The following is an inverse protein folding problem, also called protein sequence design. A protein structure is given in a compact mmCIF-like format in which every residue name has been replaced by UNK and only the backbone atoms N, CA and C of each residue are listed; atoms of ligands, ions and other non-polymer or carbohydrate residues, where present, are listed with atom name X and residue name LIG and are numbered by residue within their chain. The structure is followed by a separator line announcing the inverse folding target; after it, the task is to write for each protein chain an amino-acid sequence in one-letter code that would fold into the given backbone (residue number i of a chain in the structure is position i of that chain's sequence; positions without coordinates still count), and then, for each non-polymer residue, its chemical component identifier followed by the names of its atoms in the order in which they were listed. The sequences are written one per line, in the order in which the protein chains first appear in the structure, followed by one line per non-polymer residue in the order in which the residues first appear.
data_IF_970183377738
#
_entry.id   IF_970183377738
#
_cell.length_a   1.000
_cell.length_b   1.000
_cell.length_c   1.000
_cell.angle_alpha   90.00
_cell.angle_beta   90.00
_cell.angle_gamma   90.00
#
_symmetry.space_group_name_H-M   'P 1'
#
loop_
_entity.id
_entity.type
_entity.pdbx_description
1 polymer ?
#
# COMPACT_ATOMS: atom_id res chain seq x y z
N UNK A 1 28.32 1.39 -9.74
CA UNK A 1 27.31 1.26 -10.52
C UNK A 1 26.69 2.25 -11.03
N UNK A 2 26.27 2.14 -12.56
CA UNK A 2 25.73 3.64 -13.25
C UNK A 2 24.91 4.49 -12.58
N UNK A 3 24.90 5.85 -12.60
CA UNK A 3 23.31 6.28 -11.99
C UNK A 3 22.09 5.94 -13.03
N UNK A 4 22.12 5.55 -14.60
CA UNK A 4 21.28 5.51 -15.34
C UNK A 4 20.58 3.67 -14.61
N UNK A 5 21.45 2.98 -14.11
CA UNK A 5 21.39 1.31 -13.56
C UNK A 5 20.14 1.72 -12.57
N UNK A 6 21.16 2.87 -11.80
CA UNK A 6 20.02 3.03 -10.01
C UNK A 6 19.00 3.52 -10.80
N UNK A 7 18.75 4.77 -10.92
CA UNK A 7 17.07 4.63 -11.55
C UNK A 7 16.19 4.40 -12.41
N UNK A 8 16.58 3.75 -13.37
CA UNK A 8 16.11 2.20 -13.67
C UNK A 8 15.74 0.82 -12.63
N UNK A 9 16.60 0.48 -12.10
CA UNK A 9 16.31 -0.41 -10.76
C UNK A 9 15.68 0.07 -10.32
N UNK A 10 15.44 1.66 -9.31
CA UNK A 10 13.88 2.11 -8.29
C UNK A 10 12.72 1.80 -8.88
N UNK A 11 12.87 2.60 -10.51
CA UNK A 11 11.35 2.58 -11.36
C UNK A 11 10.79 1.54 -10.95
N UNK A 12 11.98 0.05 -11.92
CA UNK A 12 11.63 -1.35 -11.62
C UNK A 12 10.91 -1.82 -10.48
N UNK A 13 11.39 -1.44 -9.56
CA UNK A 13 10.82 -1.94 -8.15
C UNK A 13 9.87 -1.67 -8.15
N UNK A 14 9.51 0.09 -7.66
CA UNK A 14 8.24 0.72 -7.65
C UNK A 14 7.14 -0.11 -8.52
N UNK A 15 7.34 -0.29 -9.55
CA UNK A 15 6.37 -0.62 -10.18
C UNK A 15 6.30 -1.69 -10.61
N UNK A 16 7.33 -2.72 -9.67
CA UNK A 16 7.13 -4.17 -9.32
C UNK A 16 6.09 -4.61 -8.49
N UNK A 17 6.66 -3.80 -7.40
CA UNK A 17 5.67 -3.69 -5.74
C UNK A 17 4.29 -3.34 -6.28
N UNK A 18 4.18 -2.03 -7.17
CA UNK A 18 2.88 -1.12 -7.44
C UNK A 18 1.80 -2.75 -8.16
N UNK A 19 2.15 -3.68 -8.92
CA UNK A 19 1.86 -4.52 -9.86
C UNK A 19 1.53 -5.70 -9.25
N UNK A 20 2.20 -5.88 -8.14
CA UNK A 20 2.38 -7.25 -7.20
C UNK A 20 1.28 -6.66 -6.07
N UNK A 21 0.86 -5.84 -5.46
CA UNK A 21 -0.18 -5.25 -4.48
C UNK A 21 -1.05 -5.19 -5.11
N UNK A 22 -0.99 -4.60 -6.65
CA UNK A 22 -2.42 -4.40 -6.85
C UNK A 22 -2.95 -5.84 -7.40
N UNK A 23 -2.51 -6.32 -7.51
CA UNK A 23 -2.87 -8.31 -7.76
C UNK A 23 -3.65 -8.62 -6.70
N UNK A 24 -2.45 -8.93 -5.58
CA UNK A 24 -2.84 -8.51 -4.24
C UNK A 24 -4.33 -8.56 -4.06
N UNK A 25 -4.87 -6.91 -4.47
CA UNK A 25 -5.65 -6.08 -3.90
C UNK A 25 -7.33 -7.28 -4.63
N UNK A 26 -6.67 -7.13 -6.21
CA UNK A 26 -7.66 -8.41 -7.38
C UNK A 26 -8.22 -9.51 -6.46
N UNK A 27 -6.81 -10.45 -5.99
CA UNK A 27 -7.44 -11.68 -5.73
C UNK A 27 -7.96 -11.67 -4.12
N UNK A 28 -8.16 -11.03 -3.32
CA UNK A 28 -8.36 -10.52 -2.42
C UNK A 28 -10.26 -10.49 -2.52
N UNK A 29 -9.82 -9.13 -3.36
CA UNK A 29 -11.89 -8.94 -3.86
C UNK A 29 -12.36 -10.24 -4.44
N UNK A 30 -11.38 -10.84 -4.91
CA UNK A 30 -12.48 -12.39 -6.01
C UNK A 30 -12.67 -13.30 -4.83
N UNK A 31 -12.03 -13.48 -4.15
CA UNK A 31 -11.85 -14.47 -2.63
C UNK A 31 -13.24 -14.10 -2.03
N UNK A 32 -13.16 -13.09 -1.53
CA UNK A 32 -14.44 -11.79 -0.96
C UNK A 32 -15.93 -11.60 -1.38
N UNK A 33 -15.79 -11.71 -2.76
CA UNK A 33 -17.14 -11.60 -3.36
C UNK A 33 -17.78 -13.10 -4.04
N UNK A 34 -16.52 -13.92 -4.11
CA UNK A 34 -17.39 -15.43 -4.43
C UNK A 34 -17.85 -16.10 -3.58
N UNK A 35 -17.50 -15.56 -2.09
CA UNK A 35 -17.93 -16.36 -0.73
C UNK A 35 -18.99 -15.15 -0.54
N UNK A 36 -19.09 -13.91 -0.70
CA UNK A 36 -20.56 -13.45 -0.61
C UNK A 36 -21.78 -13.59 -1.35
N UNK A 37 -21.16 -14.13 -2.84
CA UNK A 37 -22.66 -14.19 -3.49
C UNK A 37 -23.17 -15.44 -3.21
N UNK A 38 -22.62 -16.42 -2.65
CA UNK A 38 -23.68 -17.37 -2.37
C UNK A 38 -24.47 -17.18 -0.92
N UNK A 39 -23.56 -16.63 -0.11
CA UNK A 39 -24.57 -16.16 1.01
C UNK A 39 -25.42 -15.20 1.18
N UNK A 40 -25.94 -14.15 -0.40
CA UNK A 40 -26.73 -13.13 -0.42
C UNK A 40 -27.58 -13.91 -1.56
N UNK A 41 -27.28 -14.32 -2.47
CA UNK A 41 -28.46 -15.11 -2.82
C UNK A 41 -29.09 -16.85 -2.74
N UNK A 42 -28.89 -17.03 -2.05
CA UNK A 42 -29.29 -18.52 -1.29
C UNK A 42 -29.69 -18.63 0.30
N UNK A 43 -28.78 -18.08 0.76
CA UNK A 43 -29.04 -18.83 2.72
C UNK A 43 -29.80 -17.68 3.09
N UNK A 44 -29.89 -16.55 2.78
CA UNK A 44 -30.76 -15.32 3.39
C UNK A 44 -32.33 -16.10 3.05
N UNK A 45 -32.74 -15.72 1.37
CA UNK A 45 -33.77 -16.41 1.34
C UNK A 45 -33.88 -18.08 2.23
N UNK A 46 -33.25 -18.94 2.59
CA UNK A 46 -34.12 -20.05 3.11
C UNK A 46 -34.10 -20.26 4.18
N UNK A 47 -33.73 -19.13 5.06
CA UNK A 47 -34.16 -19.02 6.35
C UNK A 47 -35.50 -18.23 6.56
N UNK A 48 -35.79 -16.99 5.68
CA UNK A 48 -36.84 -16.68 5.13
C UNK A 48 -38.00 -17.53 5.55
N UNK A 49 -37.26 -18.47 4.42
CA UNK A 49 -38.35 -19.76 3.91
C UNK A 49 -38.46 -20.60 4.86
N UNK A 50 -37.43 -21.47 5.83
CA UNK A 50 -38.15 -21.65 6.74
C UNK A 50 -38.94 -20.79 8.31
N UNK A 51 -38.99 -19.72 8.48
CA UNK A 51 -39.89 -19.33 8.92
C UNK A 51 -40.69 -19.06 8.97
N UNK A 52 -41.21 -18.75 7.19
CA UNK A 52 -42.67 -18.76 6.29
C UNK A 52 -42.94 -19.97 6.55
N UNK A 53 -42.01 -21.34 6.35
CA UNK A 53 -43.01 -22.41 6.58
C UNK A 53 -43.44 -22.97 7.92
N UNK A 54 -42.56 -22.20 9.06
CA UNK A 54 -43.14 -22.40 10.03
C UNK A 54 -44.18 -21.88 10.39
N UNK A 55 -44.70 -20.95 10.34
CA UNK A 55 -45.83 -19.84 10.46
C UNK A 55 -46.66 -20.58 9.11
N UNK A 56 -47.01 -20.83 8.49
CA UNK A 56 -47.87 -21.44 7.64
C UNK A 56 -48.65 -22.27 8.07
N UNK A 57 -47.78 -23.58 8.68
CA UNK A 57 -48.12 -24.98 9.66
C UNK A 57 -48.65 -24.29 10.83
N UNK A 58 -48.33 -23.07 11.40
CA UNK A 58 -49.25 -22.58 12.80
C UNK A 58 -50.71 -22.18 12.34
N UNK A 59 -51.04 -20.98 10.82
CA UNK A 59 -51.84 -20.40 10.39
C UNK A 59 -52.49 -22.12 10.04
N UNK A 60 -52.27 -23.08 9.42
CA UNK A 60 -53.11 -24.40 9.43
C UNK A 60 -53.49 -24.89 10.87
N UNK A 61 -52.44 -24.55 11.71
CA UNK A 61 -53.31 -25.72 13.08
C UNK A 61 -54.28 -24.48 13.76
N UNK A 62 -53.98 -23.19 13.64
CA UNK A 62 -54.89 -22.06 14.30
C UNK A 62 -56.15 -22.16 13.09
N UNK A 63 -56.09 -22.44 12.00
CA UNK A 63 -57.41 -22.49 11.49
C UNK A 63 -57.97 -23.69 11.31
N UNK A 64 -57.90 -24.96 11.67
CA UNK A 64 -58.33 -26.10 11.82
C UNK A 64 -58.74 -26.03 13.36
N UNK A 65 -58.27 -26.12 14.50
CA UNK A 65 -58.73 -25.65 15.77
C UNK A 65 -59.57 -24.62 15.65
N UNK A 66 -59.57 -23.93 15.20
CA UNK A 66 -60.63 -23.01 15.08
C UNK A 66 -62.28 -23.25 14.49
N UNK A 67 -62.09 -23.89 13.28
CA UNK A 67 -63.10 -24.37 12.96
C UNK A 67 -63.59 -25.73 13.36
N UNK A 68 -62.50 -26.27 14.12
CA UNK A 68 -63.09 -27.68 15.34
C UNK A 68 -63.94 -26.93 16.30
N UNK A 69 -63.13 -26.11 16.99
CA UNK A 69 -64.19 -25.14 17.65
C UNK A 69 -65.85 -24.44 17.32
N UNK A 70 -65.81 -24.15 16.57
CA UNK A 70 -66.95 -23.00 16.34
C UNK A 70 -67.74 -23.41 15.05
N UNK A 71 -67.03 -24.33 14.20
CA UNK A 71 -67.72 -25.03 13.17
C UNK A 71 -68.35 -24.16 12.74
N UNK A 72 -67.33 -22.64 12.04
CA UNK A 72 -67.39 -21.58 10.81
C UNK A 72 -66.37 -21.94 10.28
N UNK A 73 -66.81 -22.33 8.90
CA UNK A 73 -66.09 -22.78 7.78
C UNK A 73 -65.16 -21.71 7.33
N UNK A 74 -65.33 -20.78 7.38
CA UNK A 74 -64.21 -19.03 7.12
C UNK A 74 -63.32 -19.38 7.90
N UNK A 75 -63.08 -20.32 9.18
CA UNK A 75 -61.72 -20.70 9.89
C UNK A 75 -61.03 -21.54 9.47
N UNK A 76 -61.51 -22.24 7.83
CA UNK A 76 -60.38 -23.19 7.23
C UNK A 76 -59.58 -22.19 6.10
N UNK A 77 -60.10 -20.78 6.36
CA UNK A 77 -59.14 -20.30 5.16
C UNK A 77 -57.51 -20.34 5.29
N UNK A 78 -57.23 -20.19 6.82
CA UNK A 78 -55.90 -20.14 6.64
C UNK A 78 -55.34 -21.13 6.77
N UNK A 79 -56.42 -22.45 7.08
CA UNK A 79 -55.73 -24.14 6.39
C UNK A 79 -55.69 -24.03 5.10
N UNK A 80 -56.38 -23.78 4.55
CA UNK A 80 -56.26 -23.54 3.17
C UNK A 80 -54.74 -22.88 2.21
N UNK A 81 -55.18 -21.71 2.42
CA UNK A 81 -53.47 -21.28 2.22
C UNK A 81 -52.80 -21.59 2.68
N UNK A 82 -52.18 -21.91 3.69
CA UNK A 82 -51.26 -22.40 4.57
C UNK A 82 -50.52 -23.52 4.16
N UNK A 83 -51.76 -24.98 3.49
CA UNK A 83 -51.47 -25.76 2.87
C UNK A 83 -50.71 -25.62 1.25
N UNK A 84 -51.11 -24.76 0.57
CA UNK A 84 -50.47 -24.24 -0.90
C UNK A 84 -49.44 -23.60 -0.32
N UNK A 85 -49.00 -22.45 0.92
CA UNK A 85 -48.02 -22.20 1.32
C UNK A 85 -46.73 -23.43 1.31
N UNK A 86 -47.06 -24.34 2.43
CA UNK A 86 -46.25 -25.03 3.04
C UNK A 86 -45.71 -25.64 1.82
N UNK A 87 -46.71 -26.27 0.70
CA UNK A 87 -45.95 -26.89 -0.33
C UNK A 87 -44.78 -26.42 -1.06
N UNK A 88 -45.12 -25.08 -1.66
CA UNK A 88 -44.60 -24.32 -2.54
C UNK A 88 -43.16 -24.10 -1.57
N UNK A 89 -42.64 -23.62 -0.38
CA UNK A 89 -41.85 -23.45 0.34
C UNK A 89 -41.22 -24.67 0.61
N UNK A 90 -41.52 -25.95 1.03
CA UNK A 90 -40.80 -27.49 0.82
C UNK A 90 -40.35 -27.57 -0.58
N UNK A 91 -41.11 -26.74 -1.87
CA UNK A 91 -39.98 -26.99 -3.31
C UNK A 91 -38.85 -26.16 -3.10
N UNK A 92 -39.15 -25.23 -2.74
CA UNK A 92 -37.49 -24.06 -3.18
C UNK A 92 -37.35 -24.23 -1.96
N UNK A 93 -37.14 -24.67 -0.62
CA UNK A 93 -36.44 -25.09 0.17
C UNK A 93 -35.74 -26.92 0.08
N UNK A 94 -36.17 -27.18 -0.83
CA UNK A 94 -35.14 -28.71 -1.33
C UNK A 94 -34.18 -28.02 -2.39
N UNK A 95 -34.51 -27.17 -2.88
CA UNK A 95 -33.60 -26.89 -4.01
C UNK A 95 -32.14 -26.10 -3.12
N UNK A 96 -32.90 -25.16 -1.87
CA UNK A 96 -31.56 -24.39 -1.58
C UNK A 96 -31.08 -25.06 -0.74
N UNK A 97 -31.57 -25.67 -0.18
CA UNK A 97 -30.64 -26.92 1.06
C UNK A 97 -29.82 -28.49 0.06
N UNK A 98 -29.95 -28.30 -1.06
CA UNK A 98 -29.43 -29.33 -1.48
C UNK A 98 -27.87 -29.66 -1.89
N UNK A 99 -27.06 -28.43 -1.18
CA UNK A 99 -25.74 -28.46 -0.98
C UNK A 99 -25.66 -29.02 0.78
N UNK A 100 -26.28 -29.25 1.63
CA UNK A 100 -26.47 -29.50 2.61
C UNK A 100 -26.99 -30.94 3.38
N UNK A 101 -26.36 -32.36 3.36
CA UNK A 101 -27.34 -33.57 3.79
C UNK A 101 -27.85 -33.31 4.83
N UNK A 102 -27.48 -32.14 5.92
CA UNK A 102 -28.06 -32.76 7.35
C UNK A 102 -29.30 -31.72 7.23
N UNK A 103 -29.19 -30.59 6.62
CA UNK A 103 -30.61 -29.76 6.30
C UNK A 103 -31.33 -30.26 5.62
N UNK A 104 -31.04 -30.69 4.49
CA UNK A 104 -31.71 -31.58 3.66
C UNK A 104 -32.63 -32.65 4.24
N UNK A 105 -31.69 -33.48 5.85
CA UNK A 105 -32.44 -34.44 6.44
C UNK A 105 -33.60 -33.77 7.05
N UNK A 106 -33.34 -32.93 8.01
CA UNK A 106 -34.42 -32.15 8.84
C UNK A 106 -35.23 -31.90 7.77
N UNK A 107 -35.24 -30.95 6.68
CA UNK A 107 -36.48 -30.92 5.60
C UNK A 107 -37.54 -32.09 5.56
N UNK A 108 -36.50 -33.49 5.13
CA UNK A 108 -37.44 -34.68 5.21
C UNK A 108 -38.12 -34.98 6.27
N UNK A 109 -37.70 -34.86 7.69
CA UNK A 109 -38.20 -35.04 8.72
C UNK A 109 -39.21 -33.93 8.97
N UNK A 110 -39.53 -32.81 9.05
CA UNK A 110 -40.23 -31.79 8.65
C UNK A 110 -41.68 -31.91 7.89
N UNK A 111 -41.07 -32.81 6.71
CA UNK A 111 -42.60 -32.98 5.25
C UNK A 111 -42.95 -34.74 6.06
N UNK A 112 -42.13 -35.31 6.83
CA UNK A 112 -42.61 -36.72 7.20
C UNK A 112 -43.84 -36.23 8.45
N UNK A 113 -43.08 -35.59 9.36
CA UNK A 113 -44.31 -34.83 10.46
C UNK A 113 -45.40 -34.54 10.11
N UNK A 114 -45.41 -33.65 9.18
CA UNK A 114 -46.11 -32.80 8.94
C UNK A 114 -47.75 -33.57 7.90
N UNK A 115 -46.96 -34.67 6.89
CA UNK A 115 -47.83 -35.47 6.78
C UNK A 115 -48.45 -36.35 7.90
N UNK A 116 -47.54 -36.78 8.57
CA UNK A 116 -48.24 -37.48 10.15
C UNK A 116 -49.44 -36.55 10.81
N UNK A 117 -49.08 -35.72 10.79
CA UNK A 117 -49.66 -34.31 11.72
C UNK A 117 -51.19 -34.14 10.97
N UNK A 118 -51.12 -34.27 9.35
CA UNK A 118 -52.31 -33.82 8.45
C UNK A 118 -53.27 -35.17 8.00
N UNK A 119 -52.53 -36.61 7.89
CA UNK A 119 -53.32 -37.46 8.00
C UNK A 119 -54.12 -38.24 8.87
N UNK A 120 -53.42 -37.83 10.38
CA UNK A 120 -54.23 -38.41 11.50
C UNK A 120 -54.66 -37.52 12.30
N UNK A 121 -54.73 -36.49 12.04
CA UNK A 121 -55.13 -35.55 13.28
C UNK A 121 -55.77 -34.57 12.02
N UNK A 122 -55.45 -33.38 11.54
CA UNK A 122 -55.85 -32.31 10.89
C UNK A 122 -56.98 -32.84 9.99
N UNK A 123 -56.96 -33.37 8.97
CA UNK A 123 -57.96 -33.59 8.01
C UNK A 123 -59.33 -34.79 8.38
N UNK A 124 -58.95 -36.04 9.48
CA UNK A 124 -59.90 -36.56 10.06
C UNK A 124 -60.83 -35.58 11.05
N UNK A 125 -59.77 -34.36 12.00
CA UNK A 125 -60.64 -33.77 12.85
C UNK A 125 -61.93 -32.75 12.00
N UNK A 126 -61.06 -32.43 11.02
CA UNK A 126 -61.74 -31.27 10.11
C UNK A 126 -63.26 -32.22 9.66
N UNK A 127 -62.88 -33.63 9.14
CA UNK A 127 -64.10 -34.71 8.48
C UNK A 127 -65.16 -34.69 9.14
N UNK A 128 -64.75 -34.94 11.15
CA UNK A 128 -65.53 -35.20 12.09
C UNK A 128 -66.33 -34.15 12.25
N UNK A 129 -66.06 -33.29 12.17
CA UNK A 129 -66.29 -31.74 12.51
C UNK A 129 -67.40 -31.19 11.15
N UNK A 130 -67.03 -31.51 10.12
CA UNK A 130 -68.03 -31.28 9.00
C UNK A 130 -69.19 -32.69 8.85
N UNK A 131 -68.82 -33.80 9.45
CA UNK A 131 -70.30 -34.75 9.63
C UNK A 131 -71.03 -34.62 10.50
N UNK A 132 -70.67 -33.27 11.88
CA UNK A 132 -71.56 -32.49 12.65
C UNK A 132 -70.98 -32.38 13.91
N UNK A 133 -71.92 -32.26 15.42
CA UNK A 133 -71.33 -31.79 16.45
C UNK A 133 -70.63 -33.12 17.00
N UNK A 134 -69.47 -32.44 17.74
CA UNK A 134 -68.59 -33.85 17.98
C UNK A 134 -68.88 -33.66 19.44
N UNK A 135 -68.82 -34.91 20.11
CA UNK A 135 -69.09 -34.87 22.04
C UNK A 135 -67.85 -34.37 22.40
N UNK A 136 -68.05 -33.68 23.85
CA UNK A 136 -67.07 -33.48 24.56
C UNK A 136 -65.68 -33.80 24.89
N UNK A 137 -65.76 -34.73 25.35
CA UNK A 137 -65.06 -36.07 25.33
C UNK A 137 -64.25 -36.52 24.48
N UNK A 138 -64.87 -36.73 23.24
CA UNK A 138 -64.23 -37.08 22.04
C UNK A 138 -63.55 -35.63 21.27
N UNK A 139 -64.28 -34.73 21.23
CA UNK A 139 -63.21 -33.48 21.02
C UNK A 139 -61.99 -33.12 22.00
N UNK A 140 -62.16 -32.81 23.03
CA UNK A 140 -60.79 -33.18 24.16
C UNK A 140 -60.09 -34.19 23.60
N UNK A 141 -59.99 -35.47 23.21
CA UNK A 141 -59.38 -36.51 22.80
C UNK A 141 -58.45 -36.03 22.06
N UNK A 142 -59.83 -35.51 20.78
CA UNK A 142 -59.10 -35.10 19.51
C UNK A 142 -58.09 -34.05 19.23
N UNK A 143 -58.08 -33.19 19.96
CA UNK A 143 -57.74 -31.73 20.47
C UNK A 143 -55.87 -32.56 21.27
N UNK A 144 -56.24 -32.86 22.21
CA UNK A 144 -54.79 -33.54 22.46
C UNK A 144 -54.24 -34.55 21.46
N UNK A 145 -54.71 -35.51 20.89
CA UNK A 145 -53.93 -36.36 20.03
C UNK A 145 -53.27 -35.14 18.81
N UNK A 146 -53.96 -34.38 18.45
CA UNK A 146 -53.24 -33.30 17.30
C UNK A 146 -52.27 -32.36 17.84
N UNK A 147 -52.79 -32.10 18.69
CA UNK A 147 -51.54 -31.10 19.76
C UNK A 147 -50.12 -32.02 19.69
N UNK A 148 -50.23 -33.16 20.22
CA UNK A 148 -49.17 -34.17 20.09
C UNK A 148 -48.46 -34.49 18.52
N UNK A 149 -48.98 -34.08 18.29
CA UNK A 149 -48.49 -34.76 16.67
C UNK A 149 -48.09 -33.12 16.02
N UNK A 150 -48.89 -31.83 16.26
CA UNK A 150 -48.30 -30.85 15.82
C UNK A 150 -46.89 -30.56 16.39
N UNK A 151 -47.05 -30.61 17.90
CA UNK A 151 -45.73 -30.24 18.93
C UNK A 151 -44.49 -31.23 18.09
N UNK A 152 -44.48 -32.55 17.69
CA UNK A 152 -43.67 -33.03 17.17
C UNK A 152 -43.11 -32.12 15.90
N UNK A 153 -43.91 -31.88 15.28
CA UNK A 153 -43.87 -30.74 13.71
C UNK A 153 -43.00 -29.71 14.38
N UNK A 154 -43.56 -29.09 15.14
CA UNK A 154 -42.90 -28.12 15.75
C UNK A 154 -41.52 -27.70 16.14
N UNK A 155 -40.69 -29.34 16.57
CA UNK A 155 -39.94 -29.33 16.98
C UNK A 155 -39.44 -29.68 15.83
N UNK A 156 -39.20 -30.72 14.89
CA UNK A 156 -38.90 -30.78 13.43
C UNK A 156 -38.34 -29.27 13.21
N UNK A 157 -39.49 -28.24 12.46
CA UNK A 157 -39.07 -27.18 12.17
C UNK A 157 -38.03 -26.30 12.87
N UNK A 158 -38.08 -26.28 14.23
CA UNK A 158 -37.41 -25.66 15.30
C UNK A 158 -35.84 -26.40 14.97
N UNK A 159 -35.57 -27.68 14.54
CA UNK A 159 -34.06 -28.05 14.22
C UNK A 159 -33.98 -27.78 13.25
N UNK A 160 -34.70 -27.80 12.10
CA UNK A 160 -34.63 -26.78 10.64
C UNK A 160 -33.26 -25.57 10.66
N UNK A 161 -34.60 -25.27 11.68
CA UNK A 161 -34.58 -23.43 11.60
C UNK A 161 -32.81 -23.36 12.23
N UNK A 162 -32.57 -23.80 13.53
CA UNK A 162 -31.43 -23.96 13.90
C UNK A 162 -30.24 -24.29 13.27
N UNK A 163 -30.51 -25.42 12.42
CA UNK A 163 -29.73 -25.88 11.89
C UNK A 163 -29.27 -24.67 10.15
N UNK A 164 -30.14 -24.36 9.68
CA UNK A 164 -30.28 -22.81 8.61
C UNK A 164 -29.44 -22.16 9.67
N UNK A 165 -29.38 -21.02 10.77
CA UNK A 165 -29.11 -20.39 11.53
C UNK A 165 -27.59 -20.89 11.48
N UNK A 166 -27.35 -22.10 11.92
CA UNK A 166 -25.75 -22.44 11.58
C UNK A 166 -24.92 -22.33 10.59
N UNK A 167 -25.74 -22.86 9.51
CA UNK A 167 -25.42 -22.74 7.90
C UNK A 167 -24.38 -21.21 7.92
N UNK A 168 -25.68 -20.11 8.44
CA UNK A 168 -25.55 -19.00 7.88
C UNK A 168 -24.43 -18.45 8.82
N UNK A 169 -24.26 -18.43 10.13
CA UNK A 169 -23.50 -17.87 11.10
C UNK A 169 -21.92 -18.71 10.60
N UNK A 170 -21.66 -20.18 10.11
CA UNK A 170 -20.42 -20.54 9.93
C UNK A 170 -20.16 -19.82 8.50
N UNK A 171 -20.51 -19.76 7.46
CA UNK A 171 -20.32 -18.59 6.78
C UNK A 171 -20.36 -17.44 6.83
N UNK A 172 -21.08 -16.65 7.74
CA UNK A 172 -20.37 -15.19 8.23
C UNK A 172 -18.82 -15.38 8.48
N UNK A 173 -18.69 -16.34 9.53
CA UNK A 173 -17.34 -16.11 10.08
C UNK A 173 -16.07 -16.33 8.87
N UNK A 174 -16.51 -17.31 8.04
CA UNK A 174 -15.65 -17.33 6.59
C UNK A 174 -15.29 -16.20 6.00
N UNK A 175 -16.30 -15.13 5.98
CA UNK A 175 -16.48 -13.82 5.58
C UNK A 175 -15.15 -12.78 5.82
N UNK A 176 -15.95 -13.20 7.26
CA UNK A 176 -14.82 -12.12 8.15
C UNK A 176 -13.81 -12.41 8.46
N UNK A 177 -13.00 -14.04 8.59
CA UNK A 177 -11.84 -14.52 8.46
C UNK A 177 -10.94 -13.89 7.22
N UNK A 178 -11.96 -14.25 6.04
CA UNK A 178 -11.09 -14.10 4.82
C UNK A 178 -11.11 -12.30 4.67
N UNK A 179 -11.96 -11.73 5.17
CA UNK A 179 -11.85 -10.39 4.92
C UNK A 179 -10.27 -9.87 5.91
N UNK A 180 -10.04 -10.58 6.96
CA UNK A 180 -8.88 -9.92 7.76
C UNK A 180 -7.56 -10.60 7.47
N UNK A 181 -7.79 -11.91 6.79
CA UNK A 181 -6.59 -11.87 6.21
C UNK A 181 -6.51 -11.55 5.00
N UNK A 182 -7.07 -11.00 4.06
CA UNK A 182 -7.13 -10.02 2.98
C UNK A 182 -6.33 -8.26 2.78
N UNK A 183 -6.79 -7.96 4.37
CA UNK A 183 -6.67 -6.91 5.28
C UNK A 183 -5.50 -6.64 5.89
N UNK A 184 -4.66 -7.60 6.14
CA UNK A 184 -3.78 -7.88 6.82
C UNK A 184 -2.81 -8.42 6.11
N UNK A 185 -2.49 -9.08 4.99
CA UNK A 185 -1.80 -9.20 3.55
C UNK A 185 -1.70 -8.03 3.00
N UNK A 186 -2.57 -7.17 2.94
CA UNK A 186 -2.78 -5.32 2.23
C UNK A 186 -1.80 -4.62 3.29
N UNK A 187 -2.07 -4.52 4.46
CA UNK A 187 -1.53 -4.02 5.47
C UNK A 187 0.39 -4.07 5.34
N UNK A 188 0.81 -5.61 5.13
CA UNK A 188 2.10 -6.05 4.93
C UNK A 188 2.60 -5.48 4.05
N UNK A 189 1.60 -5.68 2.54
CA UNK A 189 2.10 -5.39 1.28
C UNK A 189 2.29 -4.03 1.09
N UNK A 190 1.64 -2.75 1.87
CA UNK A 190 1.65 -1.48 2.27
C UNK A 190 2.86 -0.91 2.57
N UNK A 191 2.86 -1.69 4.14
CA UNK A 191 4.02 -1.31 4.53
C UNK A 191 5.52 -1.52 4.10
N UNK A 192 5.54 -3.32 3.36
CA UNK A 192 6.72 -3.41 2.50
C UNK A 192 6.57 -1.97 0.97
N UNK A 193 5.80 -1.54 0.81
CA UNK A 193 6.08 -0.75 -0.56
C UNK A 193 6.14 0.55 0.01
N UNK A 194 6.13 1.33 1.12
CA UNK A 194 6.28 2.78 2.02
C UNK A 194 8.08 2.04 2.02
N UNK A 195 8.19 1.02 2.95
CA UNK A 195 9.32 0.70 3.46
C UNK A 195 10.69 0.88 2.29
N UNK A 196 10.26 0.49 0.89
CA UNK A 196 10.81 0.41 -0.57
C UNK A 196 11.08 1.68 -0.74
N UNK A 197 9.88 2.49 -0.66
CA UNK A 197 10.03 4.04 -1.08
C UNK A 197 11.03 4.61 -0.71
N UNK A 198 11.08 4.96 1.02
CA UNK A 198 11.54 5.61 1.63
C UNK A 198 13.68 4.89 1.83
N UNK A 199 13.63 3.47 1.42
CA UNK A 199 15.00 3.28 1.17
C UNK A 199 15.48 3.94 0.20
N UNK A 200 14.38 3.49 -1.50
CA UNK A 200 15.26 4.27 -2.40
C UNK A 200 15.45 5.79 -2.05
N UNK A 201 14.37 6.83 -1.57
CA UNK A 201 14.57 8.00 -1.22
C UNK A 201 15.87 8.03 -0.47
N UNK A 202 15.94 7.60 0.57
CA UNK A 202 17.43 7.71 1.32
C UNK A 202 18.63 7.30 0.55
N UNK A 203 18.38 6.33 -0.33
CA UNK A 203 19.87 5.64 -0.90
C UNK A 203 19.91 6.29 -2.50
N UNK A 204 18.89 7.11 -2.77
CA UNK A 204 19.05 8.28 -3.88
C UNK A 204 19.82 9.40 -3.44
N UNK A 205 19.08 9.84 -2.42
CA UNK A 205 20.01 11.37 -1.39
C UNK A 205 21.56 11.00 -1.20
N UNK A 206 21.46 9.37 -0.75
CA UNK A 206 23.43 9.18 0.12
C UNK A 206 24.17 9.39 -0.95
N UNK A 207 24.22 8.50 -2.55
CA UNK A 207 24.56 8.15 -3.39
C UNK A 207 24.51 8.92 -4.52
N UNK A 208 23.47 10.09 -4.89
CA UNK A 208 23.34 10.71 -5.95
C UNK A 208 23.62 12.17 -5.50
N UNK A 209 22.45 13.12 -4.36
CA UNK A 209 22.38 13.78 -3.85
C UNK A 209 24.02 14.62 -3.25
N UNK A 210 24.17 14.16 -2.57
CA UNK A 210 25.30 14.55 -1.64
C UNK A 210 26.65 14.54 -2.21
N UNK A 211 27.22 13.79 -3.12
CA UNK A 211 28.30 13.63 -3.64
C UNK A 211 28.33 14.79 -4.74
N UNK A 212 27.10 14.92 -5.54
CA UNK A 212 27.06 16.00 -6.59
C UNK A 212 27.28 17.29 -5.98
N UNK A 213 26.45 17.17 -4.86
CA UNK A 213 26.86 18.78 -3.82
C UNK A 213 27.99 18.65 -3.46
N UNK A 214 28.86 18.16 -2.88
CA UNK A 214 30.29 18.73 -2.64
C UNK A 214 31.20 18.76 -4.03
N UNK A 215 31.06 17.99 -5.09
CA UNK A 215 31.65 18.47 -6.21
C UNK A 215 31.26 19.96 -6.98
N UNK A 216 29.98 20.10 -6.65
CA UNK A 216 29.09 21.64 -7.06
C UNK A 216 29.70 22.63 -6.16
N UNK A 217 29.88 22.20 -4.90
CA UNK A 217 30.52 23.34 -3.95
C UNK A 217 32.09 23.39 -4.48
N UNK A 218 32.74 22.44 -4.50
CA UNK A 218 34.11 22.76 -4.91
C UNK A 218 34.53 23.17 -6.29
N UNK A 219 33.78 22.76 -7.07
CA UNK A 219 34.25 23.61 -8.44
C UNK A 219 33.37 24.95 -7.96
N UNK A 220 32.75 25.55 -7.36
CA UNK A 220 32.00 26.90 -7.31
C UNK A 220 33.05 27.82 -6.46
N UNK A 221 33.96 26.70 -5.53
CA UNK A 221 34.92 27.51 -4.92
C UNK A 221 36.22 27.96 -6.26
N UNK A 222 36.40 26.54 -7.37
CA UNK A 222 37.86 27.23 -7.76
C UNK A 222 36.87 28.34 -8.66
N UNK A 223 35.98 28.25 -8.40
CA UNK A 223 35.64 29.28 -9.58
C UNK A 223 35.40 30.88 -8.94
N UNK A 224 35.34 30.79 -8.19
CA UNK A 224 35.33 32.42 -7.18
C UNK A 224 36.99 32.65 -6.61
N UNK A 225 38.06 31.48 -7.52
CA UNK A 225 39.03 31.95 -7.21
C UNK A 225 40.10 31.37 -6.27
N UNK A 226 39.34 30.43 -5.29
CA UNK A 226 40.21 29.77 -4.88
C UNK A 226 40.47 28.39 -5.21
N UNK A 227 42.19 28.28 -5.94
CA UNK A 227 42.51 27.48 -6.50
C UNK A 227 43.35 25.98 -5.68
N UNK A 228 43.46 26.77 -4.73
CA UNK A 228 44.17 26.20 -3.42
C UNK A 228 43.63 25.00 -2.99
N UNK A 229 42.58 24.60 -2.92
CA UNK A 229 42.15 23.66 -2.27
C UNK A 229 41.47 22.32 -3.80
N UNK A 230 41.81 21.39 -3.20
CA UNK A 230 41.39 19.87 -4.47
C UNK A 230 40.18 19.85 -4.43
N UNK A 231 39.09 19.79 -5.97
CA UNK A 231 37.81 19.09 -5.81
C UNK A 231 37.61 17.54 -5.35
N UNK A 232 37.33 17.17 -4.88
CA UNK A 232 36.96 15.58 -3.99
C UNK A 232 36.02 14.89 -4.89
N UNK A 233 36.81 13.91 -5.28
CA UNK A 233 36.45 12.76 -6.16
C UNK A 233 35.60 11.91 -5.02
N UNK A 234 34.17 12.03 -4.90
CA UNK A 234 33.08 11.39 -3.91
C UNK A 234 32.28 10.80 -5.09
N UNK A 235 31.58 9.61 -4.89
CA UNK A 235 30.43 9.39 -5.09
C UNK A 235 30.79 8.01 -6.30
N UNK A 236 29.33 8.08 -6.86
CA UNK A 236 29.58 6.84 -8.06
C UNK A 236 30.19 7.27 -8.99
N UNK A 237 30.47 6.36 -10.30
CA UNK A 237 31.88 6.45 -10.96
C UNK A 237 31.69 7.59 -12.10
N UNK A 238 30.81 8.10 -12.62
CA UNK A 238 30.08 9.13 -13.56
C UNK A 238 29.69 10.31 -12.64
N UNK A 239 30.24 10.25 -10.92
CA UNK A 239 30.60 11.55 -10.05
C UNK A 239 32.28 11.84 -10.26
N UNK A 240 32.98 10.47 -9.81
CA UNK A 240 34.25 10.58 -10.07
C UNK A 240 34.61 11.30 -10.94
N UNK A 241 34.55 10.68 -12.01
CA UNK A 241 35.06 10.91 -13.50
C UNK A 241 35.26 12.29 -13.75
N UNK A 242 33.59 12.96 -13.59
CA UNK A 242 33.62 14.31 -13.42
C UNK A 242 34.39 15.11 -12.39
N UNK A 243 34.44 14.59 -11.57
CA UNK A 243 35.00 15.46 -10.40
C UNK A 243 36.77 15.33 -10.79
N UNK A 244 37.09 14.32 -11.04
CA UNK A 244 38.42 13.75 -11.83
C UNK A 244 39.15 14.82 -12.81
N UNK A 245 37.82 14.73 -13.76
CA UNK A 245 38.38 15.88 -15.05
C UNK A 245 38.36 17.70 -14.40
N UNK A 246 37.49 18.15 -13.17
CA UNK A 246 37.33 18.91 -13.04
C UNK A 246 38.61 19.71 -12.10
N UNK A 247 39.03 18.44 -11.60
CA UNK A 247 40.41 18.69 -10.76
C UNK A 247 41.05 18.68 -11.88
N UNK A 248 41.27 18.00 -12.69
CA UNK A 248 42.88 18.34 -13.91
C UNK A 248 42.65 19.76 -14.36
N UNK A 249 41.41 20.71 -14.54
CA UNK A 249 40.97 21.60 -14.91
C UNK A 249 41.37 22.86 -13.76
N UNK A 250 41.18 22.45 -12.72
CA UNK A 250 41.32 23.24 -11.62
C UNK A 250 43.14 23.16 -11.62
N UNK A 251 44.04 22.07 -11.27
CA UNK A 251 45.03 22.19 -11.60
C UNK A 251 46.05 22.77 -12.53
N UNK A 252 45.02 23.00 -13.41
CA UNK A 252 45.74 23.84 -14.96
C UNK A 252 45.71 25.39 -14.59
N UNK A 253 44.69 25.45 -13.94
CA UNK A 253 43.93 26.90 -14.13
C UNK A 253 45.27 27.35 -12.69
N UNK A 254 45.25 26.79 -11.55
CA UNK A 254 46.53 26.90 -10.26
C UNK A 254 48.39 26.86 -11.02
N UNK A 255 48.24 26.32 -11.42
CA UNK A 255 49.72 26.62 -12.04
C UNK A 255 49.72 27.61 -13.40
N UNK A 256 48.48 28.03 -14.32
CA UNK A 256 48.57 29.08 -15.11
C UNK A 256 48.48 30.30 -14.56
N UNK A 257 47.81 30.71 -12.89
CA UNK A 257 47.62 31.73 -12.38
C UNK A 257 49.32 31.98 -11.44
N UNK A 258 50.09 30.84 -10.76
CA UNK A 258 51.11 30.60 -10.81
C UNK A 258 52.06 31.31 -11.71
N UNK A 259 52.16 30.90 -12.84
CA UNK A 259 52.86 31.28 -13.84
C UNK A 259 52.41 32.99 -14.39
N UNK A 260 51.94 33.36 -14.10
CA UNK A 260 51.09 34.88 -14.13
C UNK A 260 51.81 35.86 -13.18
N UNK A 261 51.16 35.16 -12.19
CA UNK A 261 51.79 35.90 -11.03
C UNK A 261 53.50 36.03 -11.06
N UNK A 262 54.38 35.08 -10.98
CA UNK A 262 55.68 34.90 -11.53
C UNK A 262 56.16 35.52 -12.80
N UNK A 263 55.47 35.51 -13.62
CA UNK A 263 55.79 36.58 -15.13
C UNK A 263 55.39 38.06 -14.16
N UNK A 264 54.30 39.13 -13.43
CA UNK A 264 54.18 40.17 -13.23
C UNK A 264 55.38 40.24 -12.43
N UNK A 265 55.71 39.05 -11.37
CA UNK A 265 56.47 39.71 -10.31
C UNK A 265 58.26 40.02 -11.45
N UNK A 266 58.38 39.07 -12.54
CA UNK A 266 59.82 38.99 -13.04
C UNK A 266 59.31 40.62 -14.00
N UNK A 267 58.41 40.96 -14.37
CA UNK A 267 58.06 42.18 -15.03
C UNK A 267 58.26 43.82 -14.56
N UNK A 268 57.79 43.33 -12.77
CA UNK A 268 58.07 44.57 -12.25
C UNK A 268 59.39 44.66 -11.71
N UNK A 269 60.12 43.23 -11.41
CA UNK A 269 61.86 43.76 -11.42
C UNK A 269 62.29 44.25 -12.48
N UNK A 270 62.15 43.47 -13.93
CA UNK A 270 62.95 44.45 -15.10
C UNK A 270 62.18 45.51 -15.00
N UNK A 271 61.13 46.33 -14.87
CA UNK A 271 60.59 47.53 -14.69
C UNK A 271 61.70 48.50 -13.80
N UNK A 272 61.75 47.88 -12.87
CA UNK A 272 62.66 48.82 -11.38
C UNK A 272 63.96 48.54 -11.97
N UNK A 273 64.61 47.56 -12.84
CA UNK A 273 66.38 47.72 -13.20
C UNK A 273 66.47 48.27 -13.98
N UNK A 274 65.42 48.64 -15.11
CA UNK A 274 65.12 49.65 -16.51
C UNK A 274 65.20 51.27 -15.85
N UNK A 275 64.24 51.40 -14.49
CA UNK A 275 64.36 52.68 -13.50
C UNK A 275 65.80 52.85 -13.27
N UNK A 276 66.58 52.35 -12.69
CA UNK A 276 67.56 52.14 -11.97
C UNK A 276 68.77 53.01 -12.79
N UNK A 277 68.59 52.10 -14.05
CA UNK A 277 69.45 52.30 -14.89
C UNK A 277 69.54 53.42 -15.61
N UNK A 278 67.89 54.07 -15.94
CA UNK A 278 67.78 55.36 -16.61
C UNK A 278 68.24 56.36 -15.33
N UNK A 279 67.99 56.21 -14.27
CA UNK A 279 68.93 57.25 -12.64
C UNK A 279 70.05 57.13 -12.77
N UNK A 280 70.63 56.34 -13.03
CA UNK A 280 72.24 55.91 -12.91
C UNK A 280 72.86 56.64 -14.02
N UNK A 281 72.12 56.28 -15.43
CA UNK A 281 72.39 57.59 -16.49
C UNK A 281 72.53 58.83 -16.34
N UNK A 282 71.75 59.28 -16.26
CA UNK A 282 71.28 60.45 -16.05
C UNK A 282 72.39 61.17 -14.48
N UNK A 283 72.11 60.20 -13.32
CA UNK A 283 73.83 60.71 -12.21
C UNK A 283 74.72 60.96 -12.80
N UNK A 284 75.36 59.48 -13.71
CA UNK A 284 76.52 59.52 -14.16
C UNK A 284 77.04 60.93 -15.60
N UNK A 285 76.02 60.99 -16.11
CA UNK A 285 76.46 62.10 -16.82
C UNK A 285 76.26 63.52 -16.37
N UNK A 286 75.68 63.74 -15.21
CA UNK A 286 75.52 64.70 -14.47
C UNK A 286 77.35 64.96 -13.40
N UNK A 287 77.75 63.97 -12.91
CA UNK A 287 79.05 63.45 -12.87
C UNK A 287 80.48 64.92 -13.06
N UNK A 288 80.92 65.60 -12.07
CA UNK A 288 82.18 66.35 -12.56
C UNK A 288 83.32 65.55 -13.29
N UNK A 289 83.33 64.43 -12.61
CA UNK A 289 84.73 63.52 -13.05
C UNK A 289 84.65 61.92 -12.76
N UNK A 290 85.16 61.61 -13.42
CA UNK A 290 85.49 60.06 -13.21
C UNK A 290 85.16 59.46 -11.94
N UNK A 291 85.88 59.71 -10.93
CA UNK A 291 86.01 59.43 -9.63
C UNK A 291 84.55 59.47 -8.98
N UNK A 292 83.72 60.28 -9.36
CA UNK A 292 82.14 60.53 -8.84
C UNK A 292 81.46 59.64 -9.28
N UNK A 293 81.51 59.65 -11.04
CA UNK A 293 81.10 58.81 -11.91
C UNK A 293 81.08 56.87 -11.56
N UNK A 294 82.49 56.92 -10.92
CA UNK A 294 82.32 55.57 -10.61
C UNK A 294 82.24 55.04 -9.18
N UNK A 295 81.60 56.21 -8.53
CA UNK A 295 81.26 55.70 -7.32
C UNK A 295 79.59 56.51 -6.85
N UNK A 296 79.14 56.98 -8.32
CA UNK A 296 77.85 56.74 -8.19
C UNK A 296 77.09 55.11 -8.53
N UNK A 297 78.11 55.15 -9.62
CA UNK A 297 77.54 53.36 -10.18
C UNK A 297 78.07 52.40 -9.64
N UNK A 298 78.96 52.47 -8.82
CA UNK A 298 78.90 51.09 -7.48
C UNK A 298 78.17 51.08 -6.22
N UNK A 299 77.53 52.25 -5.90
CA UNK A 299 76.54 52.82 -4.75
C UNK A 299 75.14 52.21 -5.67
N UNK A 300 74.56 52.93 -6.36
CA UNK A 300 73.07 52.38 -7.02
C UNK A 300 73.50 50.99 -7.56
N UNK A 301 74.23 50.54 -8.32
CA UNK A 301 74.35 49.16 -8.53
C UNK A 301 74.16 48.10 -7.53
N UNK A 302 74.95 48.58 -6.21
CA UNK A 302 75.12 47.31 -4.96
C UNK A 302 73.49 48.12 -4.40
N UNK A 303 72.75 48.98 -4.25
CA UNK A 303 71.55 49.28 -4.08
C UNK A 303 70.61 48.58 -4.74
N UNK A 304 70.69 48.46 -6.35
CA UNK A 304 69.77 47.63 -6.95
C UNK A 304 69.83 45.89 -6.51
N UNK A 305 70.77 45.67 -6.41
CA UNK A 305 70.92 43.85 -6.10
C UNK A 305 71.35 43.63 -4.59
N UNK A 306 71.03 44.53 -4.26
CA UNK A 306 70.94 44.36 -2.09
C UNK A 306 72.11 44.07 -1.76
N UNK A 307 73.38 44.32 -2.61
CA UNK A 307 74.52 44.21 -2.59
C UNK A 307 74.91 44.79 -1.05
N UNK A 308 75.78 44.44 -0.01
CA UNK A 308 76.63 44.98 0.57
C UNK A 308 78.10 45.73 0.23
N UNK A 309 78.70 45.30 -0.93
CA UNK A 309 80.06 45.91 -0.63
C UNK A 309 79.92 45.62 -2.63
N UNK A 310 80.60 47.14 -3.60
CA UNK A 310 80.96 46.40 -5.08
C UNK A 310 82.43 47.06 -5.32
N UNK A 311 83.01 47.25 -6.53
CA UNK A 311 83.87 47.82 -6.86
C UNK A 311 83.96 47.46 -8.42
N UNK A 312 84.59 48.53 -9.00
CA UNK A 312 84.45 48.79 -10.71
C UNK A 312 85.96 49.40 -11.15
N UNK A 313 86.59 47.82 -11.91
CA UNK A 313 87.61 47.77 -12.29
C UNK A 313 87.55 48.52 -13.53
N UNK A 314 88.33 49.87 -13.97
CA UNK A 314 88.72 50.24 -15.43
C UNK A 314 89.62 49.40 -15.85
N UNK A 315 89.80 48.83 -16.94
CA UNK A 315 90.87 48.88 -18.23
C UNK A 315 91.36 49.81 -18.88
N UNK A 316 92.52 50.58 -18.48
CA UNK A 316 93.05 51.39 -19.60
C UNK A 316 93.80 51.18 -20.81
#
# INVERSE_FOLDING_TARGET
MSLRQLIWACVGTITLVFVISMSILLAGRFAVTHSVQQLSTRMLPALNDVSALSKAYVDQETGQRGFLLTANPALLDPYTEGKADADRLVAELRTDLAGDPEASQELGAVVAAAADWTSQAAEPQIAARRAGPIPPDQLQSMTQSGKRLFDELRTQLSALQSRTNNLIDSQIDRVNSAQLIAHVAQAIASALLLGIVVATVWLSRRLLTRPVNIVLNDVTAVANGAYDRPIRSVGPREVSVLAGAAETMRNNLHVANERLADQSARDEKARRAKEIQAQLLTEVQAAPDLASAGSIIVSRTAQALDAKHGALYLRQ
#
